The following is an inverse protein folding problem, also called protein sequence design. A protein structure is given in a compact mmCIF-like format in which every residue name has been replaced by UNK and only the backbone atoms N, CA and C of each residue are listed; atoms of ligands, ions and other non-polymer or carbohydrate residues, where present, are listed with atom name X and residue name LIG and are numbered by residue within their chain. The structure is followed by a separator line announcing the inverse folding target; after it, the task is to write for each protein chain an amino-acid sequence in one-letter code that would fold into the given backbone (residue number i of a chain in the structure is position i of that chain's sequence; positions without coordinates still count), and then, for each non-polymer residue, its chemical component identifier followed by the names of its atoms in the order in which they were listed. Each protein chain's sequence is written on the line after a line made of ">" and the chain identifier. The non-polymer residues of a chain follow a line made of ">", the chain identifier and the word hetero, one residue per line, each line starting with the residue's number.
data_IF_394940292539
#
_entry.id   IF_394940292539
#
_cell.length_a   1.000
_cell.length_b   1.000
_cell.length_c   1.000
_cell.angle_alpha   90.00
_cell.angle_beta   90.00
_cell.angle_gamma   90.00
#
_symmetry.space_group_name_H-M   'P 1'
#
loop_
_entity.id
_entity.type
_entity.pdbx_description
1 polymer ?
#
# COMPACT_ATOMS: atom_id res chain seq x y z
N UNK A 1 -28.99 -63.68 36.97
CA UNK A 1 -28.79 -62.88 35.63
C UNK A 1 -28.13 -61.33 35.82
N UNK A 2 -27.07 -61.01 35.66
CA UNK A 2 -26.25 -59.34 36.52
C UNK A 2 -25.74 -59.00 35.17
N UNK A 3 -26.81 -57.43 34.90
CA UNK A 3 -26.69 -56.53 34.26
C UNK A 3 -25.08 -55.66 34.02
N UNK A 4 -24.38 -56.13 32.94
CA UNK A 4 -23.41 -55.20 32.87
C UNK A 4 -23.47 -53.63 32.59
N UNK A 5 -22.98 -52.27 33.73
CA UNK A 5 -23.31 -51.38 33.46
C UNK A 5 -22.50 -51.32 31.39
N UNK A 6 -23.06 -50.11 30.62
CA UNK A 6 -22.89 -50.21 29.29
C UNK A 6 -21.86 -49.22 29.42
N UNK A 7 -20.79 -49.66 28.20
CA UNK A 7 -19.48 -48.96 28.24
C UNK A 7 -19.25 -48.22 27.48
N UNK A 8 -19.14 -46.87 27.68
CA UNK A 8 -19.18 -45.46 27.57
C UNK A 8 -18.21 -45.56 25.77
N UNK A 9 -18.98 -44.97 25.26
CA UNK A 9 -18.56 -44.42 23.40
C UNK A 9 -17.21 -43.67 23.65
N UNK A 10 -16.11 -44.13 22.60
CA UNK A 10 -14.96 -43.57 22.64
C UNK A 10 -15.40 -42.44 22.41
N UNK A 11 -14.32 -41.10 22.84
CA UNK A 11 -14.38 -39.20 22.73
C UNK A 11 -14.21 -39.33 21.58
N UNK A 12 -14.84 -38.71 20.69
CA UNK A 12 -14.19 -38.49 18.90
C UNK A 12 -12.56 -37.44 19.16
N UNK A 13 -11.88 -37.44 18.07
CA UNK A 13 -10.82 -37.51 18.66
C UNK A 13 -10.38 -35.20 18.20
N UNK A 14 -10.23 -34.67 19.24
CA UNK A 14 -10.30 -32.94 19.50
C UNK A 14 -9.30 -33.05 17.93
N UNK A 15 -9.90 -31.86 17.42
CA UNK A 15 -9.21 -31.91 16.38
C UNK A 15 -7.62 -30.83 16.85
N UNK A 16 -6.51 -31.04 16.44
CA UNK A 16 -5.49 -30.08 16.48
C UNK A 16 -5.73 -28.70 16.68
N UNK A 17 -5.36 -27.62 17.29
CA UNK A 17 -5.60 -26.18 17.14
C UNK A 17 -4.94 -26.24 16.00
N UNK A 18 -5.73 -24.85 15.44
CA UNK A 18 -5.09 -24.29 14.33
C UNK A 18 -4.02 -23.65 14.36
N UNK A 19 -2.92 -24.20 13.60
CA UNK A 19 -1.36 -23.23 13.50
C UNK A 19 -1.85 -21.66 14.15
N UNK A 20 -1.64 -21.28 14.29
CA UNK A 20 -1.30 -19.32 14.29
C UNK A 20 -0.58 -19.07 13.26
N UNK A 21 -1.68 -18.37 12.28
CA UNK A 21 -1.35 -17.76 11.66
C UNK A 21 0.67 -17.00 11.20
N UNK A 22 1.00 -16.78 10.26
CA UNK A 22 2.27 -16.60 9.90
C UNK A 22 2.42 -15.29 10.54
N UNK A 23 3.49 -14.82 10.87
CA UNK A 23 3.67 -13.44 11.60
C UNK A 23 4.41 -12.53 10.84
N UNK A 24 4.37 -12.87 9.46
CA UNK A 24 5.59 -11.67 8.80
C UNK A 24 3.99 -10.92 8.41
N UNK A 25 4.95 -9.62 8.19
CA UNK A 25 3.81 -8.41 7.77
C UNK A 25 4.69 -7.39 6.51
N UNK A 26 3.98 -7.08 5.65
CA UNK A 26 4.37 -6.19 4.76
C UNK A 26 4.94 -5.02 5.50
N UNK A 27 5.69 -3.82 5.85
CA UNK A 27 6.09 -3.25 6.58
C UNK A 27 5.95 -2.10 5.58
N UNK A 28 6.61 -1.38 4.52
CA UNK A 28 7.00 -0.55 3.75
C UNK A 28 6.86 -0.69 2.58
N UNK A 29 7.21 0.12 1.70
CA UNK A 29 7.62 0.51 0.53
C UNK A 29 8.54 1.46 0.41
N UNK A 30 9.76 1.26 0.25
CA UNK A 30 10.94 2.53 0.08
C UNK A 30 11.17 3.40 -1.52
N UNK A 31 11.18 4.30 -1.81
CA UNK A 31 10.64 4.84 -2.83
C UNK A 31 12.06 6.13 -2.69
N UNK A 32 13.05 5.89 -3.77
CA UNK A 32 13.96 6.48 -4.36
C UNK A 32 13.54 8.45 -5.01
N UNK A 33 14.25 9.14 -4.15
CA UNK A 33 14.05 10.21 -3.93
C UNK A 33 15.47 11.64 -4.66
N UNK A 34 15.62 12.38 -5.41
CA UNK A 34 16.33 13.64 -4.88
C UNK A 34 15.75 14.63 -3.36
N UNK A 35 14.67 14.44 -3.22
CA UNK A 35 14.07 15.46 -2.11
C UNK A 35 13.14 14.63 -1.61
N UNK A 36 13.21 13.99 -0.73
CA UNK A 36 12.40 13.50 0.39
C UNK A 36 11.42 14.07 1.04
N UNK A 37 11.52 15.61 2.04
CA UNK A 37 10.87 16.01 2.25
C UNK A 37 9.32 17.05 1.06
N UNK A 38 10.06 16.87 -0.34
CA UNK A 38 9.07 17.53 -1.28
C UNK A 38 8.25 16.50 -1.68
N UNK A 39 9.11 15.15 -1.94
CA UNK A 39 7.73 14.16 -2.58
C UNK A 39 6.76 13.72 -1.47
N UNK A 40 7.26 13.80 0.13
CA UNK A 40 6.61 13.73 1.27
C UNK A 40 5.32 14.46 0.76
N UNK A 41 5.41 15.74 1.16
CA UNK A 41 4.40 16.61 1.04
C UNK A 41 3.34 16.48 -0.06
N UNK A 42 3.70 15.93 -1.23
CA UNK A 42 3.30 15.35 -2.15
C UNK A 42 2.05 14.50 -1.67
N UNK A 43 3.09 13.12 -1.28
CA UNK A 43 2.13 11.96 -0.92
C UNK A 43 1.15 12.45 0.14
N UNK A 44 2.01 13.08 1.32
CA UNK A 44 0.46 13.61 2.58
C UNK A 44 -0.78 13.75 1.85
N UNK A 45 -0.71 14.76 1.02
CA UNK A 45 -1.73 15.30 0.34
C UNK A 45 -2.51 14.74 -0.66
N UNK A 46 -1.69 13.68 -1.14
CA UNK A 46 -2.06 12.53 -2.43
C UNK A 46 -3.44 11.65 -1.27
N UNK A 47 -2.98 10.67 -0.37
CA UNK A 47 -3.02 10.11 0.63
C UNK A 47 -4.11 10.34 1.63
N UNK A 48 -4.14 11.87 1.98
CA UNK A 48 -4.27 11.96 3.52
C UNK A 48 -3.28 10.69 4.61
N UNK A 49 -2.06 10.98 4.27
CA UNK A 49 -1.36 10.02 5.38
C UNK A 49 -0.20 11.17 6.24
N UNK A 50 -0.04 10.57 7.53
CA UNK A 50 0.79 11.50 8.36
C UNK A 50 2.31 11.10 7.78
N UNK A 51 3.03 12.09 8.44
CA UNK A 51 4.31 11.75 8.15
C UNK A 51 5.09 11.74 9.88
N UNK A 52 5.92 10.39 10.21
CA UNK A 52 5.68 10.05 11.64
C UNK A 52 7.29 9.79 11.86
N UNK A 53 8.23 10.31 10.63
CA UNK A 53 9.52 10.25 10.72
C UNK A 53 9.93 11.01 9.46
N UNK A 54 10.84 12.27 9.83
CA UNK A 54 11.44 12.76 8.89
C UNK A 54 12.89 13.02 9.64
N UNK A 55 13.73 13.22 8.34
CA UNK A 55 15.56 13.53 8.79
C UNK A 55 15.88 14.33 7.18
N UNK A 56 17.05 15.05 7.20
CA UNK A 56 17.42 15.18 5.76
C UNK A 56 17.41 13.87 4.70
N UNK A 57 17.86 12.63 5.31
CA UNK A 57 18.22 11.70 3.82
C UNK A 57 16.41 10.78 3.86
N UNK A 58 15.61 10.95 4.86
CA UNK A 58 14.60 10.15 4.55
C UNK A 58 13.56 10.63 5.03
N UNK A 59 12.27 10.25 5.04
CA UNK A 59 10.85 10.74 5.12
C UNK A 59 10.23 9.66 5.44
N UNK A 60 9.42 9.41 6.23
CA UNK A 60 8.09 7.94 6.65
C UNK A 60 6.81 8.76 6.64
N UNK A 61 5.87 8.26 5.70
CA UNK A 61 4.54 8.55 5.54
C UNK A 61 3.70 7.15 6.24
N UNK A 62 2.90 7.24 7.02
CA UNK A 62 1.92 6.50 7.37
C UNK A 62 0.43 6.54 6.97
N UNK A 63 -0.58 6.17 7.05
CA UNK A 63 -2.11 6.22 7.71
C UNK A 63 -2.15 6.72 8.53
N UNK A 64 -3.59 7.80 8.79
CA UNK A 64 -3.79 8.13 10.03
C UNK A 64 -4.08 7.47 10.95
N UNK A 65 -3.56 7.75 12.14
CA UNK A 65 -3.37 7.16 13.27
C UNK A 65 -5.25 6.50 14.13
N UNK A 66 -5.15 5.47 14.40
CA UNK A 66 -6.14 4.84 14.50
C UNK A 66 -7.21 4.69 13.68
N UNK A 67 -6.80 5.27 11.90
CA UNK A 67 -7.51 4.48 10.96
C UNK A 67 -7.80 3.03 10.64
N UNK A 68 -8.93 2.30 9.95
CA UNK A 68 -8.64 0.85 9.77
C UNK A 68 -7.23 0.57 8.67
N UNK A 69 -6.51 1.16 8.54
CA UNK A 69 -5.04 1.29 7.52
C UNK A 69 -3.93 1.01 8.47
N UNK A 70 -4.53 2.18 9.79
CA UNK A 70 -3.19 1.71 10.82
C UNK A 70 -2.56 1.33 11.03
N UNK A 71 -1.14 0.69 11.03
CA UNK A 71 -0.44 -0.62 11.32
C UNK A 71 -0.93 -1.75 10.20
N UNK A 72 -1.52 -1.75 9.19
CA UNK A 72 -2.42 -2.64 8.32
C UNK A 72 -1.85 -2.17 6.84
N UNK A 73 -1.64 -0.87 6.32
CA UNK A 73 -1.00 -0.92 5.14
C UNK A 73 0.11 -0.65 5.23
N UNK A 74 1.22 -1.00 4.00
CA UNK A 74 2.63 -0.74 4.28
C UNK A 74 2.86 0.89 4.61
N UNK A 75 3.77 1.25 4.82
CA UNK A 75 4.41 2.68 5.20
C UNK A 75 4.75 3.08 3.91
N UNK A 76 5.26 4.08 3.59
CA UNK A 76 5.64 4.46 1.98
C UNK A 76 6.74 5.66 3.21
N UNK A 77 8.29 5.29 2.64
CA UNK A 77 9.60 5.65 3.04
C UNK A 77 10.33 6.08 1.75
N UNK A 78 10.14 7.68 1.74
CA UNK A 78 11.28 7.90 0.90
C UNK A 78 12.92 8.62 0.79
N UNK A 79 13.98 8.10 0.56
CA UNK A 79 14.86 7.70 0.88
C UNK A 79 15.67 8.80 -0.47
N UNK A 80 16.67 9.49 0.05
CA UNK A 80 17.82 10.53 -0.52
C UNK A 80 18.57 9.76 -1.13
N UNK A 81 18.24 9.61 -2.38
CA UNK A 81 19.14 9.20 -3.65
C UNK A 81 19.92 10.57 -4.57
N UNK A 82 21.16 11.12 -5.08
CA UNK A 82 21.38 11.86 -5.34
C UNK A 82 21.42 11.77 -6.73
N UNK A 83 21.52 10.60 -7.07
CA UNK A 83 21.50 10.25 -8.88
C UNK A 83 20.02 10.34 -9.34
N UNK A 84 19.98 11.13 -10.57
CA UNK A 84 18.63 11.33 -10.94
C UNK A 84 18.35 9.86 -11.76
N UNK A 85 16.72 9.42 -11.85
CA UNK A 85 16.40 8.35 -12.17
C UNK A 85 16.91 7.84 -13.55
N UNK A 86 17.25 6.56 -13.97
CA UNK A 86 17.96 6.64 -15.29
C UNK A 86 16.92 5.77 -15.79
N UNK A 87 15.93 4.73 -15.47
CA UNK A 87 14.79 3.85 -16.06
C UNK A 87 14.05 3.90 -15.24
N UNK A 88 12.68 3.44 -15.86
CA UNK A 88 11.57 3.42 -15.20
C UNK A 88 11.76 2.70 -13.83
N UNK A 89 10.71 2.52 -12.98
CA UNK A 89 10.67 1.84 -11.96
C UNK A 89 10.39 0.61 -11.86
N UNK A 90 10.57 -0.47 -11.38
CA UNK A 90 10.16 -1.67 -11.20
C UNK A 90 9.25 -2.06 -10.89
N UNK A 91 8.99 -1.51 -9.52
CA UNK A 91 7.61 -1.78 -8.23
C UNK A 91 7.47 -0.01 -9.07
N UNK A 92 5.65 -0.69 -8.86
CA UNK A 92 4.32 0.64 -8.77
C UNK A 92 3.50 0.31 -7.30
N UNK A 93 3.41 1.51 -7.34
CA UNK A 93 2.19 1.61 -6.45
C UNK A 93 0.96 1.76 -7.22
N UNK A 94 -0.26 0.70 -7.18
CA UNK A 94 -1.70 0.92 -7.79
C UNK A 94 -2.47 1.41 -6.62
N UNK A 95 -3.31 2.51 -7.09
CA UNK A 95 -3.81 3.19 -6.22
C UNK A 95 -5.49 3.45 -6.58
N UNK A 96 -6.45 3.06 -5.59
CA UNK A 96 -7.84 2.85 -6.12
C UNK A 96 -8.78 3.95 -5.50
N UNK A 97 -9.10 4.95 -6.50
CA UNK A 97 -9.79 5.77 -6.08
C UNK A 97 -11.56 5.70 -6.25
N UNK A 98 -12.46 6.46 -5.92
CA UNK A 98 -14.26 6.67 -5.66
C UNK A 98 -14.38 6.67 -7.33
N UNK A 99 -13.51 7.86 -7.97
CA UNK A 99 -13.76 8.32 -9.17
C UNK A 99 -12.21 8.53 -9.63
N UNK A 100 -11.64 7.91 -11.03
CA UNK A 100 -10.75 7.71 -11.49
C UNK A 100 -10.47 8.85 -11.95
N UNK A 101 -11.45 9.34 -12.89
CA UNK A 101 -11.08 10.63 -13.51
C UNK A 101 -11.14 12.03 -12.84
N UNK A 102 -11.89 12.12 -11.47
CA UNK A 102 -11.78 13.65 -10.66
C UNK A 102 -10.25 13.36 -9.87
N UNK A 103 -10.26 11.78 -9.44
CA UNK A 103 -8.68 11.97 -8.72
C UNK A 103 -7.56 12.08 -9.34
N UNK A 104 -7.20 11.89 -10.99
CA UNK A 104 -6.28 12.01 -12.00
C UNK A 104 -6.13 13.93 -11.49
N UNK A 105 -7.25 14.13 -12.11
CA UNK A 105 -7.40 15.79 -12.38
C UNK A 105 -6.68 16.18 -10.38
N UNK A 106 -7.26 15.68 -9.53
CA UNK A 106 -6.34 16.40 -8.59
C UNK A 106 -5.59 16.21 -7.91
N UNK A 107 -4.79 14.81 -8.59
CA UNK A 107 -3.53 14.67 -8.48
C UNK A 107 -2.35 15.93 -9.06
N UNK A 108 -2.98 16.00 -10.51
CA UNK A 108 -2.21 16.63 -11.31
C UNK A 108 -2.18 18.36 -10.94
N UNK A 109 -3.30 19.04 -10.23
CA UNK A 109 -2.91 20.02 -9.28
C UNK A 109 -2.15 19.95 -8.07
N UNK A 110 -2.15 18.98 -7.51
CA UNK A 110 -0.66 18.56 -6.64
C UNK A 110 0.48 18.56 -6.69
N UNK A 111 0.82 18.89 -8.70
CA UNK A 111 2.05 18.31 -8.76
C UNK A 111 2.53 17.14 -9.92
N UNK A 112 1.58 15.78 -9.84
CA UNK A 112 1.34 15.12 -10.92
C UNK A 112 1.46 15.10 -11.88
N UNK A 113 1.77 14.59 -12.80
CA UNK A 113 1.92 14.23 -14.69
C UNK A 113 1.50 12.76 -14.96
N UNK A 114 0.44 12.73 -15.55
CA UNK A 114 0.41 11.61 -16.63
C UNK A 114 1.36 10.93 -17.81
N UNK A 115 1.73 10.15 -17.60
CA UNK A 115 3.22 9.37 -18.58
C UNK A 115 3.00 8.28 -19.15
N UNK A 116 3.34 8.23 -19.84
CA UNK A 116 3.46 6.72 -21.23
C UNK A 116 4.85 6.14 -21.01
N UNK A 117 4.91 4.82 -20.03
CA UNK A 117 6.14 3.92 -19.61
C UNK A 117 5.76 2.27 -21.07
N UNK A 118 4.91 2.80 -22.38
CA UNK A 118 4.82 1.77 -23.06
C UNK A 118 3.38 0.73 -22.49
N UNK A 119 2.69 1.61 -21.82
CA UNK A 119 1.33 0.77 -21.94
C UNK A 119 0.64 0.55 -22.76
N UNK A 120 -0.19 0.10 -22.83
CA UNK A 120 -1.48 -0.01 -24.16
C UNK A 120 -2.56 0.43 -23.30
N UNK A 121 -4.23 -0.03 -24.44
CA UNK A 121 -5.11 0.43 -23.94
C UNK A 121 -4.95 -0.36 -22.51
N UNK A 122 -5.32 0.41 -20.96
CA UNK A 122 -5.17 -0.48 -19.72
C UNK A 122 -6.28 0.26 -19.08
N UNK A 123 -7.13 -0.53 -17.98
CA UNK A 123 -8.03 0.36 -17.20
C UNK A 123 -7.23 1.12 -16.19
N UNK A 124 -6.11 1.32 -15.62
CA UNK A 124 -5.52 2.25 -15.02
C UNK A 124 -5.12 3.56 -16.16
N UNK A 125 -4.89 4.75 -15.51
CA UNK A 125 -4.40 5.88 -15.96
C UNK A 125 -2.42 5.88 -15.36
N UNK A 126 -2.02 5.94 -15.70
CA UNK A 126 -0.28 6.15 -15.46
C UNK A 126 0.15 7.60 -14.69
N UNK A 127 0.69 7.66 -13.45
CA UNK A 127 1.31 9.00 -13.49
C UNK A 127 2.34 9.28 -13.36
N UNK A 128 3.25 10.05 -12.67
CA UNK A 128 4.57 10.32 -12.49
C UNK A 128 4.25 11.43 -11.32
N UNK A 129 4.60 10.94 -10.04
CA UNK A 129 4.57 12.53 -8.72
C UNK A 129 6.30 13.39 -9.59
N UNK A 130 5.95 14.54 -8.51
CA UNK A 130 6.81 15.47 -9.23
C UNK A 130 8.40 15.32 -8.92
N UNK A 131 8.50 14.23 -8.22
CA UNK A 131 10.14 13.20 -8.63
C UNK A 131 9.79 12.50 -9.83
N UNK A 132 9.27 12.48 -10.73
CA UNK A 132 8.76 11.57 -11.76
C UNK A 132 8.40 9.84 -11.48
N UNK A 133 9.21 9.46 -10.05
CA UNK A 133 8.33 8.05 -9.72
C UNK A 133 7.23 7.75 -10.27
N UNK A 134 6.47 6.36 -10.64
CA UNK A 134 5.22 6.29 -11.58
C UNK A 134 4.82 5.18 -10.85
N UNK A 135 3.48 5.89 -10.47
CA UNK A 135 2.55 4.94 -9.96
C UNK A 135 1.03 5.05 -10.81
N UNK A 136 0.14 3.66 -10.47
CA UNK A 136 -1.27 3.87 -11.50
C UNK A 136 -2.29 4.61 -10.51
N UNK A 137 -3.15 4.96 -11.28
CA UNK A 137 -4.46 5.04 -10.54
C UNK A 137 -5.43 4.46 -11.15
N UNK A 138 -6.01 3.86 -10.19
CA UNK A 138 -7.14 2.07 -11.34
C UNK A 138 -8.45 2.77 -11.29
N UNK A 139 -9.19 1.88 -11.74
CA UNK A 139 -10.62 2.11 -12.04
C UNK A 139 -11.56 1.94 -10.39
N UNK A 140 -12.21 2.36 -10.00
CA UNK A 140 -12.77 2.36 -8.68
C UNK A 140 -13.81 0.38 -9.01
N UNK A 141 -13.59 -0.13 -7.52
CA UNK A 141 -14.26 -1.41 -7.27
C UNK A 141 -15.33 -1.75 -8.01
N UNK A 142 -15.80 -2.52 -8.96
CA UNK A 142 -17.53 -2.71 -9.21
C UNK A 142 -17.82 -2.78 -7.71
N UNK A 143 -19.71 -2.03 -7.96
CA UNK A 143 -20.45 -2.43 -6.88
C UNK A 143 -20.77 -3.68 -6.38
N UNK A 144 -20.50 -4.26 -5.20
CA UNK A 144 -20.63 -5.41 -4.97
C UNK A 144 -22.15 -6.30 -4.61
#
# INVERSE_FOLDING_TARGET
>A
MSDLPPVPSPASPVAPPAASPPALRWQCVCVDTADPAAIATFWEQALGWRRTHQADTEVVLEPPAGSPEDGVCPDLLFVRVPEGKVVKNRLHLDLRPVDQGAEVARLEGLGARRVDIGQQDTSWVVMADPDGNEFCVLRALPPG
#
